data_IF_917190621780
#
_entry.id   IF_917190621780
#
_cell.length_a   1.000
_cell.length_b   1.000
_cell.length_c   1.000
_cell.angle_alpha   90.00
_cell.angle_beta   90.00
_cell.angle_gamma   90.00
#
_symmetry.space_group_name_H-M   'P 1'
#
loop_
_entity.id
_entity.type
_entity.pdbx_description
1 polymer ?
#
# COMPACT_ATOMS: atom_id res chain seq x y z
N UNK A 1 28.79 -22.20 -12.65
CA UNK A 1 28.30 -20.81 -12.02
C UNK A 1 27.26 -20.48 -11.07
N UNK A 2 27.32 -19.55 -9.81
CA UNK A 2 25.91 -19.08 -9.20
C UNK A 2 24.75 -18.62 -9.89
N UNK A 3 23.72 -19.20 -9.43
CA UNK A 3 21.99 -18.85 -9.89
C UNK A 3 22.31 -17.15 -10.08
N UNK A 4 21.97 -16.21 -10.59
CA UNK A 4 22.08 -14.81 -10.89
C UNK A 4 20.60 -14.50 -10.86
N UNK A 5 20.38 -13.29 -9.90
CA UNK A 5 18.86 -12.59 -9.80
C UNK A 5 18.97 -11.31 -10.82
N UNK A 6 17.87 -11.28 -11.01
CA UNK A 6 17.67 -9.64 -11.59
C UNK A 6 16.53 -9.00 -11.02
N UNK A 7 16.65 -8.22 -10.07
CA UNK A 7 15.89 -7.27 -9.26
C UNK A 7 15.35 -6.11 -9.86
N UNK A 8 14.06 -5.98 -10.13
CA UNK A 8 13.53 -4.80 -10.84
C UNK A 8 12.57 -3.78 -9.67
N UNK A 9 13.09 -2.79 -9.39
CA UNK A 9 13.02 -1.67 -8.45
C UNK A 9 13.91 -2.17 -7.48
N UNK A 10 14.78 -0.80 -6.30
CA UNK A 10 15.38 -0.46 -5.08
C UNK A 10 14.16 0.34 -4.05
N UNK A 11 13.07 -0.42 -4.44
CA UNK A 11 12.23 0.37 -3.03
C UNK A 11 11.87 -0.55 -2.09
N UNK A 12 11.33 -0.95 -1.25
CA UNK A 12 11.74 -1.41 0.12
C UNK A 12 11.73 -3.57 0.21
N UNK A 13 10.40 -3.52 -1.10
CA UNK A 13 10.80 -4.98 -1.54
C UNK A 13 11.51 -5.63 -2.44
N UNK A 14 12.12 -4.64 -3.02
CA UNK A 14 13.75 -4.79 -3.96
C UNK A 14 14.76 -5.23 -3.16
N UNK A 15 14.87 -3.84 -2.12
CA UNK A 15 16.25 -4.03 -1.13
C UNK A 15 16.37 -5.24 -0.46
N UNK A 16 14.70 -5.81 0.12
CA UNK A 16 14.87 -7.06 1.10
C UNK A 16 15.19 -8.40 -0.15
N UNK A 17 14.53 -7.99 -1.27
CA UNK A 17 14.67 -9.17 -2.43
C UNK A 17 16.54 -9.37 -2.55
N UNK A 18 17.07 -8.30 -2.92
CA UNK A 18 18.41 -7.64 -3.29
C UNK A 18 18.82 -9.02 -2.00
N UNK A 19 18.58 -8.10 -0.37
CA UNK A 19 19.75 -8.61 0.54
C UNK A 19 19.65 -9.94 0.96
N UNK A 20 18.13 -10.97 0.77
CA UNK A 20 18.24 -11.92 0.80
C UNK A 20 18.81 -12.82 -0.30
N UNK A 21 19.33 -12.36 -1.61
CA UNK A 21 19.45 -13.11 -2.28
C UNK A 21 21.38 -12.93 -1.99
N UNK A 22 21.44 -11.79 -2.03
CA UNK A 22 23.22 -11.65 -1.28
C UNK A 22 23.68 -12.84 -0.23
N UNK A 23 22.41 -12.90 1.16
CA UNK A 23 22.83 -13.66 1.87
C UNK A 23 22.79 -15.00 1.63
N UNK A 24 22.18 -15.46 0.32
CA UNK A 24 22.14 -17.08 -0.25
C UNK A 24 23.57 -17.17 -1.31
N UNK A 25 24.16 -16.04 -1.14
CA UNK A 25 25.44 -16.41 -2.25
C UNK A 25 24.92 -16.41 -3.67
N UNK A 26 23.86 -15.70 -3.91
CA UNK A 26 23.52 -15.11 -5.47
C UNK A 26 24.42 -13.88 -6.20
N UNK A 27 24.43 -14.18 -7.11
CA UNK A 27 24.89 -13.19 -8.17
C UNK A 27 23.47 -12.41 -8.57
N UNK A 28 23.56 -10.95 -7.88
CA UNK A 28 22.35 -9.97 -7.77
C UNK A 28 22.77 -8.99 -8.60
N UNK A 29 22.13 -8.63 -9.45
CA UNK A 29 21.58 -7.27 -10.03
C UNK A 29 20.27 -6.21 -9.88
N UNK A 30 20.52 -5.04 -9.84
CA UNK A 30 19.53 -4.30 -8.98
C UNK A 30 19.40 -3.00 -10.07
N UNK A 31 17.76 -3.10 -10.42
CA UNK A 31 17.68 -2.01 -11.81
C UNK A 31 16.48 -0.97 -11.10
N UNK A 32 17.07 0.15 -10.60
CA UNK A 32 16.01 1.22 -9.83
C UNK A 32 16.16 2.27 -11.24
N UNK A 33 15.01 2.87 -11.70
CA UNK A 33 14.82 3.84 -12.81
C UNK A 33 14.78 5.12 -12.07
N UNK A 34 15.30 5.24 -11.16
CA UNK A 34 15.58 6.92 -9.97
C UNK A 34 16.97 6.98 -9.70
N UNK A 35 17.20 7.99 -9.47
CA UNK A 35 18.84 8.15 -8.86
C UNK A 35 19.21 7.51 -7.46
N UNK A 36 17.83 7.22 -6.46
CA UNK A 36 18.03 7.02 -5.04
C UNK A 36 16.88 5.45 -4.54
N UNK A 37 17.90 4.81 -3.87
CA UNK A 37 17.02 3.63 -3.14
C UNK A 37 15.64 4.13 -2.47
N UNK A 38 14.90 3.26 -2.12
CA UNK A 38 13.61 3.89 -1.10
C UNK A 38 12.55 3.44 -2.07
N UNK A 39 12.20 3.85 -3.28
CA UNK A 39 11.20 3.63 -3.93
C UNK A 39 10.08 4.54 -3.78
N UNK A 40 9.26 4.07 -3.59
CA UNK A 40 7.80 5.33 -2.84
C UNK A 40 8.49 6.04 -1.87
N UNK A 41 9.63 6.03 -0.88
CA UNK A 41 9.78 6.61 0.27
C UNK A 41 11.06 7.51 0.07
N UNK A 42 11.10 7.48 -1.40
CA UNK A 42 12.04 8.53 -1.77
C UNK A 42 11.02 10.06 -2.27
N UNK A 43 10.94 10.68 -1.25
CA UNK A 43 10.16 12.10 -1.73
C UNK A 43 10.76 12.63 -3.04
N UNK A 44 9.37 13.01 -3.63
CA UNK A 44 9.99 14.37 -5.14
C UNK A 44 8.58 14.79 -5.18
N UNK A 45 8.97 16.50 -5.02
CA UNK A 45 8.06 16.96 -5.55
C UNK A 45 7.09 17.16 -6.69
N UNK A 46 7.92 16.30 -7.92
CA UNK A 46 7.57 16.34 -9.30
C UNK A 46 6.59 15.41 -9.38
N UNK A 47 5.70 15.58 -9.91
CA UNK A 47 4.10 15.08 -10.12
C UNK A 47 4.42 14.27 -11.53
N UNK A 48 3.35 12.84 -10.95
CA UNK A 48 3.83 12.00 -12.00
C UNK A 48 5.33 11.01 -12.28
N UNK A 49 5.98 11.44 -11.14
CA UNK A 49 6.80 10.43 -10.59
C UNK A 49 6.35 9.12 -10.59
N UNK A 50 7.37 8.31 -9.87
CA UNK A 50 7.30 7.14 -9.28
C UNK A 50 6.94 6.93 -7.50
N UNK A 51 7.09 8.06 -7.04
CA UNK A 51 6.80 8.56 -5.51
C UNK A 51 5.40 9.30 -5.68
N UNK A 52 4.38 8.81 -4.40
CA UNK A 52 2.98 9.41 -3.95
C UNK A 52 3.05 10.18 -2.73
N UNK A 53 4.38 10.16 -2.43
CA UNK A 53 4.38 11.25 -0.96
C UNK A 53 4.07 12.37 -0.88
N UNK A 54 3.58 12.97 0.23
CA UNK A 54 3.59 14.30 0.15
C UNK A 54 3.79 14.84 1.88
N UNK A 55 4.46 15.86 1.31
CA UNK A 55 5.19 17.11 2.50
C UNK A 55 5.20 16.43 4.24
N UNK A 56 3.63 15.92 4.55
CA UNK A 56 3.20 16.23 5.52
C UNK A 56 2.84 14.82 6.39
N UNK A 57 3.00 13.82 5.30
CA UNK A 57 2.88 12.00 5.45
C UNK A 57 3.40 11.81 6.55
N UNK A 58 2.82 11.20 7.18
CA UNK A 58 3.25 10.36 8.62
C UNK A 58 2.76 8.43 8.25
N UNK A 59 3.24 7.94 8.35
CA UNK A 59 3.01 6.64 8.06
C UNK A 59 1.75 5.99 8.40
N UNK A 60 1.01 5.12 7.50
CA UNK A 60 -0.10 4.74 8.25
C UNK A 60 -0.24 3.53 9.28
N UNK A 61 0.88 2.76 8.80
CA UNK A 61 1.27 1.87 10.36
C UNK A 61 2.26 2.05 10.95
N UNK A 62 2.84 1.34 12.44
CA UNK A 62 3.43 1.85 13.28
C UNK A 62 4.80 1.64 13.04
N UNK A 63 5.93 1.84 13.23
CA UNK A 63 7.65 1.54 12.78
C UNK A 63 7.78 0.12 13.45
N UNK A 64 6.72 -0.09 14.51
CA UNK A 64 7.11 -1.51 15.18
C UNK A 64 6.71 -2.75 14.51
N UNK A 65 5.67 -2.38 13.91
CA UNK A 65 5.00 -3.71 12.67
C UNK A 65 5.90 -3.46 11.48
N UNK A 66 6.12 -2.10 11.06
CA UNK A 66 6.87 -2.01 9.97
C UNK A 66 8.17 -2.61 9.98
N UNK A 67 8.69 -2.79 10.56
CA UNK A 67 10.40 -2.63 10.37
C UNK A 67 10.40 -4.59 9.75
N UNK A 68 12.33 -3.94 9.40
CA UNK A 68 12.62 -5.46 8.83
C UNK A 68 13.19 -6.52 10.06
N UNK A 69 13.23 -7.91 10.75
CA UNK A 69 13.52 -8.58 11.64
C UNK A 69 14.95 -8.10 12.26
N UNK A 70 15.73 -8.08 11.08
CA UNK A 70 17.40 -7.98 11.44
C UNK A 70 17.93 -6.13 11.21
N UNK A 71 17.10 -5.64 11.16
CA UNK A 71 16.89 -3.61 10.87
C UNK A 71 15.68 -2.89 11.77
N UNK A 72 16.18 -2.80 12.97
CA UNK A 72 15.00 -2.37 14.00
C UNK A 72 14.95 -0.84 13.44
N UNK A 73 14.02 0.28 13.76
CA UNK A 73 14.03 1.40 13.19
C UNK A 73 14.57 2.10 15.18
N UNK A 74 15.38 3.13 14.97
CA UNK A 74 15.73 3.75 16.20
C UNK A 74 14.88 4.37 17.49
N UNK A 75 14.69 3.37 18.46
CA UNK A 75 13.71 3.50 19.43
C UNK A 75 13.23 5.03 19.81
N UNK A 76 14.52 6.15 19.30
CA UNK A 76 13.81 7.74 19.67
C UNK A 76 12.79 8.44 18.90
N UNK A 77 12.42 7.46 18.16
CA UNK A 77 11.63 7.75 16.78
C UNK A 77 10.64 8.02 16.72
N UNK A 78 9.35 8.75 16.79
CA UNK A 78 8.06 8.30 17.01
C UNK A 78 7.61 7.33 15.85
N UNK A 79 6.19 6.53 16.54
CA UNK A 79 6.01 4.87 15.93
C UNK A 79 5.55 5.35 14.80
N UNK A 80 4.80 6.53 14.40
CA UNK A 80 4.83 6.93 12.84
C UNK A 80 5.53 7.98 12.36
N UNK A 81 6.10 7.85 11.12
CA UNK A 81 7.12 8.81 10.29
C UNK A 81 7.48 9.41 9.16
N UNK A 82 8.30 10.66 8.84
CA UNK A 82 7.41 11.34 7.97
C UNK A 82 9.15 11.00 6.86
N UNK A 83 9.41 12.18 5.96
CA UNK A 83 9.61 12.26 4.79
C UNK A 83 10.28 13.17 3.66
N UNK A 84 10.58 14.77 4.14
CA UNK A 84 10.67 15.73 3.51
C UNK A 84 12.28 16.09 2.95
N UNK A 85 12.31 16.66 1.47
CA UNK A 85 10.97 17.77 0.78
C UNK A 85 11.60 18.07 -0.90
N UNK A 86 11.74 19.27 -1.42
CA UNK A 86 11.18 19.97 -2.24
C UNK A 86 11.91 19.48 -3.44
N UNK A 87 11.16 19.68 -5.08
CA UNK A 87 10.59 20.94 -6.01
C UNK A 87 10.24 20.35 -7.70
N UNK A 88 8.85 21.03 -8.38
CA UNK A 88 8.22 20.46 -8.97
C UNK A 88 8.44 20.92 -10.40
N UNK A 89 7.68 21.04 -11.51
CA UNK A 89 6.70 21.45 -12.14
C UNK A 89 5.51 20.71 -13.57
N UNK A 90 4.01 20.47 -13.15
CA UNK A 90 2.96 20.53 -13.54
C UNK A 90 2.89 19.45 -14.81
N UNK A 91 1.43 19.23 -15.90
CA UNK A 91 0.55 19.60 -16.14
C UNK A 91 -0.30 18.61 -16.11
N UNK A 92 -1.67 18.64 -16.59
CA UNK A 92 -3.17 19.69 -17.13
C UNK A 92 -4.30 19.25 -16.87
N UNK A 93 -5.71 19.70 -16.91
CA UNK A 93 -6.64 18.91 -17.19
C UNK A 93 -7.72 20.53 -17.73
N UNK A 94 -9.11 19.83 -17.83
CA UNK A 94 -10.04 20.86 -17.98
C UNK A 94 -10.92 21.01 -17.28
N UNK A 95 -10.69 21.15 -15.73
CA UNK A 95 -11.65 21.39 -14.94
C UNK A 95 -11.22 23.38 -14.46
N UNK A 96 -12.41 23.97 -14.17
CA UNK A 96 -12.28 25.30 -13.84
C UNK A 96 -11.57 25.89 -13.01
N UNK A 97 -11.02 24.38 -11.74
CA UNK A 97 -9.99 24.68 -10.60
C UNK A 97 -9.09 23.78 -10.27
N UNK A 98 -8.54 23.19 -9.73
CA UNK A 98 -7.51 22.68 -9.47
C UNK A 98 -8.02 21.19 -9.63
N UNK A 99 -7.93 19.98 -10.22
CA UNK A 99 -8.53 18.43 -10.19
C UNK A 99 -6.95 17.97 -10.28
N UNK A 100 -6.66 16.88 -9.21
CA UNK A 100 -5.41 16.08 -9.32
C UNK A 100 -5.95 14.46 -8.51
N UNK A 101 -4.96 13.74 -8.82
CA UNK A 101 -4.95 12.62 -7.85
C UNK A 101 -4.45 12.32 -7.11
N UNK A 102 -4.37 11.99 -5.91
CA UNK A 102 -3.93 11.83 -4.47
C UNK A 102 -2.57 11.31 -4.95
N UNK A 103 -2.37 10.99 -5.76
CA UNK A 103 -0.92 10.90 -6.91
C UNK A 103 -0.07 12.27 -6.57
N UNK A 104 -0.37 12.75 -7.07
CA UNK A 104 0.27 13.96 -7.25
C UNK A 104 0.05 15.47 -5.99
N UNK A 105 -0.90 14.94 -5.27
CA UNK A 105 -1.12 15.82 -3.93
C UNK A 105 0.52 15.75 -3.42
N UNK A 106 0.90 17.15 -2.54
CA UNK A 106 2.15 16.85 -2.16
C UNK A 106 2.09 17.85 -0.39
N UNK A 107 0.95 18.50 -0.83
CA UNK A 107 1.36 19.51 0.78
C UNK A 107 -0.13 19.82 1.36
N UNK A 108 -0.64 20.69 2.58
CA UNK A 108 -1.99 21.04 2.54
C UNK A 108 -1.47 22.68 2.42
N UNK A 109 -0.65 23.26 2.69
CA UNK A 109 -0.43 24.97 2.51
C UNK A 109 -0.84 25.26 1.17
N UNK A 110 -0.44 24.54 -0.09
CA UNK A 110 -1.20 24.62 -1.47
C UNK A 110 -2.27 24.96 -1.30
N UNK A 111 -3.21 24.69 -0.82
CA UNK A 111 -4.84 24.53 -0.75
C UNK A 111 -5.92 25.80 0.08
N UNK A 112 -4.98 26.71 1.20
CA UNK A 112 -4.90 27.83 2.01
C UNK A 112 -6.17 28.28 1.41
N UNK A 113 -6.92 28.70 2.14
CA UNK A 113 -8.47 29.17 2.30
C UNK A 113 -9.15 28.37 0.84
N UNK A 114 -9.17 27.70 0.46
CA UNK A 114 -10.11 26.73 -0.59
C UNK A 114 -10.92 25.71 -0.39
N UNK A 115 -11.99 25.65 -1.01
CA UNK A 115 -12.88 24.92 -0.75
C UNK A 115 -12.48 23.65 -1.60
N UNK A 116 -12.42 22.56 -0.71
CA UNK A 116 -11.86 20.96 -1.62
C UNK A 116 -12.28 19.90 -1.88
N UNK A 117 -13.08 18.98 -2.20
CA UNK A 117 -13.86 17.87 -2.51
C UNK A 117 -12.38 16.73 -2.70
N UNK A 118 -12.83 15.97 -1.47
CA UNK A 118 -11.86 14.81 -1.71
C UNK A 118 -12.79 13.64 -2.13
N UNK A 119 -12.29 12.81 -3.38
CA UNK A 119 -13.55 11.99 -3.90
C UNK A 119 -12.75 10.29 -3.65
N UNK A 120 -13.39 9.27 -2.11
CA UNK A 120 -12.82 8.46 -2.01
C UNK A 120 -12.11 8.45 -0.33
N UNK A 121 -13.15 7.46 0.67
CA UNK A 121 -12.46 7.80 1.63
C UNK A 121 -11.51 6.59 2.40
N UNK A 122 -10.40 6.00 1.48
CA UNK A 122 -9.59 5.01 1.52
C UNK A 122 -8.59 5.49 2.12
N UNK A 123 -7.31 5.16 2.45
CA UNK A 123 -6.42 5.99 3.73
C UNK A 123 -5.61 6.65 2.83
N UNK A 124 -5.65 7.24 1.75
CA UNK A 124 -4.87 8.47 1.40
C UNK A 124 -5.98 9.67 1.04
N UNK A 125 -7.15 9.30 1.24
CA UNK A 125 -8.63 10.21 1.42
C UNK A 125 -9.13 10.78 2.62
N UNK A 126 -8.62 10.05 3.84
CA UNK A 126 -8.40 10.43 5.21
C UNK A 126 -7.74 11.07 5.29
N UNK A 127 -6.26 11.09 5.10
CA UNK A 127 -5.39 11.74 5.77
C UNK A 127 -5.30 12.54 4.94
N UNK A 128 -5.03 12.90 3.78
CA UNK A 128 -5.26 14.16 2.93
C UNK A 128 -6.05 15.37 3.52
N UNK A 129 -7.63 14.62 3.70
CA UNK A 129 -8.56 15.13 4.35
C UNK A 129 -8.29 15.76 5.54
N UNK A 130 -7.56 15.26 6.58
CA UNK A 130 -7.09 15.81 7.89
C UNK A 130 -5.84 16.56 7.60
N UNK A 131 -5.15 16.20 6.51
CA UNK A 131 -4.05 17.60 6.83
C UNK A 131 -4.51 18.82 6.01
N UNK A 132 -5.25 18.33 4.94
CA UNK A 132 -6.41 19.29 4.59
C UNK A 132 -6.91 20.44 5.64
N UNK A 133 -7.72 20.05 6.98
CA UNK A 133 -8.40 20.44 7.88
C UNK A 133 -7.50 21.52 8.62
N UNK A 134 -6.17 21.75 8.89
CA UNK A 134 -5.26 22.82 9.09
C UNK A 134 -5.12 23.99 8.06
N UNK A 135 -5.73 23.72 6.87
CA UNK A 135 -5.96 25.00 5.71
C UNK A 135 -6.98 25.08 5.00
N UNK A 136 -7.50 24.18 4.82
CA UNK A 136 -8.36 24.68 3.92
C UNK A 136 -9.86 25.00 4.54
N UNK A 137 -10.45 26.04 3.69
CA UNK A 137 -11.85 26.75 4.24
C UNK A 137 -12.78 25.80 4.82
N UNK A 138 -13.06 24.74 3.88
CA UNK A 138 -13.73 23.81 3.22
C UNK A 138 -13.51 22.60 2.99
N UNK A 139 -13.74 21.50 3.31
CA UNK A 139 -13.16 20.07 3.11
C UNK A 139 -14.43 19.35 2.66
N UNK A 140 -14.86 18.47 1.42
CA UNK A 140 -16.28 17.63 1.37
C UNK A 140 -15.35 16.09 1.26
N UNK A 141 -15.59 15.64 1.72
CA UNK A 141 -14.90 14.14 1.44
C UNK A 141 -16.56 13.01 1.16
N UNK A 142 -16.16 12.46 0.05
CA UNK A 142 -17.23 11.62 -0.71
C UNK A 142 -17.13 10.50 -0.38
N UNK A 143 -17.72 9.69 0.01
CA UNK A 143 -17.51 7.82 -0.05
C UNK A 143 -18.82 7.33 0.27
N UNK A 144 -19.28 6.03 -0.63
CA UNK A 144 -20.00 5.13 0.01
C UNK A 144 -19.45 4.03 0.77
N UNK A 145 -18.13 3.90 1.10
CA UNK A 145 -17.26 2.84 1.39
C UNK A 145 -16.67 3.11 2.88
N UNK A 146 -16.27 4.31 2.89
CA UNK A 146 -16.33 4.61 4.35
C UNK A 146 -17.03 5.85 5.63
N UNK A 147 -17.10 6.24 6.57
CA UNK A 147 -17.71 7.18 7.27
C UNK A 147 -17.01 6.94 8.64
N UNK A 148 -16.63 8.48 9.06
CA UNK A 148 -15.87 8.54 10.44
C UNK A 148 -17.23 9.00 10.98
N UNK A 149 -16.83 8.38 12.51
CA UNK A 149 -17.65 8.65 13.65
C UNK A 149 -17.18 10.40 14.02
N UNK A 150 -16.07 10.70 14.19
CA UNK A 150 -15.24 11.94 14.45
C UNK A 150 -14.59 12.87 13.32
N UNK A 151 -14.34 13.82 12.76
CA UNK A 151 -14.07 14.68 12.27
C UNK A 151 -13.85 16.59 12.28
N UNK A 152 -12.82 17.15 12.11
CA UNK A 152 -12.49 18.27 12.16
C UNK A 152 -13.80 18.85 11.83
N UNK A 153 -14.42 20.14 12.17
CA UNK A 153 -15.80 20.93 11.71
C UNK A 153 -15.48 20.86 10.24
N UNK A 154 -14.59 21.98 9.57
CA UNK A 154 -14.54 22.45 8.26
C UNK A 154 -14.50 20.95 7.71
N UNK A 155 -14.58 19.71 7.69
CA UNK A 155 -14.59 18.34 7.16
C UNK A 155 -16.16 18.13 6.81
N UNK A 156 -17.33 18.44 5.83
CA UNK A 156 -18.21 17.57 5.44
C UNK A 156 -17.96 16.38 4.82
N UNK A 157 -19.10 15.00 5.50
CA UNK A 157 -18.63 13.93 5.27
C UNK A 157 -19.91 13.38 4.32
N UNK A 158 -19.76 13.07 2.91
CA UNK A 158 -21.01 12.58 1.90
C UNK A 158 -21.17 10.91 1.50
N UNK A 159 -22.05 10.24 1.98
CA UNK A 159 -22.20 9.10 1.87
C UNK A 159 -22.72 8.61 0.59
N UNK A 160 -22.16 8.99 -0.55
CA UNK A 160 -22.27 9.07 -1.96
C UNK A 160 -21.28 8.54 -3.01
N UNK A 161 -21.43 8.14 -4.68
CA UNK A 161 -20.56 8.14 -5.17
C UNK A 161 -21.07 9.38 -5.92
N UNK A 162 -19.48 10.65 -6.23
CA UNK A 162 -19.50 11.23 -7.35
C UNK A 162 -19.95 10.45 -8.82
N UNK A 163 -21.22 11.21 -9.95
CA UNK A 163 -22.05 10.53 -10.79
C UNK A 163 -21.24 11.30 -11.92
N UNK A 164 -20.71 12.87 -11.49
CA UNK A 164 -19.77 13.35 -13.11
C UNK A 164 -19.56 14.49 -11.98
N UNK A 165 -18.63 14.94 -12.60
CA UNK A 165 -17.38 16.73 -12.24
C UNK A 165 -18.38 17.40 -13.44
N UNK A 166 -18.30 18.93 -13.05
CA UNK A 166 -18.62 20.07 -13.25
C UNK A 166 -18.14 21.03 -13.46
N UNK A 167 -18.07 22.00 -14.04
CA UNK A 167 -17.50 23.03 -14.45
C UNK A 167 -16.72 23.61 -12.61
N UNK A 168 -17.94 23.64 -11.97
CA UNK A 168 -17.48 23.99 -10.69
C UNK A 168 -17.64 23.70 -9.55
N UNK A 169 -17.14 22.32 -10.16
CA UNK A 169 -17.43 21.03 -8.93
C UNK A 169 -17.60 19.47 -9.41
N UNK A 170 -18.96 19.13 -8.20
CA UNK A 170 -19.85 17.76 -8.85
C UNK A 170 -20.97 17.75 -8.66
N UNK A 171 -21.55 16.70 -8.98
CA UNK A 171 -22.97 16.00 -8.86
C UNK A 171 -22.91 14.97 -8.09
N UNK A 172 -23.56 14.34 -7.47
CA UNK A 172 -23.85 13.32 -6.89
C UNK A 172 -24.89 12.32 -7.13
N UNK A 173 -24.75 10.81 -6.54
CA UNK A 173 -25.69 10.20 -7.59
C UNK A 173 -27.17 10.50 -7.06
N UNK A 174 -27.05 10.96 -6.12
CA UNK A 174 -28.92 12.27 -5.43
C UNK A 174 -28.96 12.99 -6.15
N UNK A 175 -28.83 13.75 -6.85
CA UNK A 175 -28.44 14.75 -7.43
C UNK A 175 -27.98 16.17 -6.53
N UNK A 176 -27.43 15.70 -5.74
CA UNK A 176 -26.43 17.06 -4.55
C UNK A 176 -25.87 17.74 -6.00
N UNK A 177 -25.57 18.61 -5.76
CA UNK A 177 -24.26 19.90 -5.99
C UNK A 177 -23.60 20.17 -5.18
N UNK A 178 -21.78 19.88 -5.55
CA UNK A 178 -21.18 20.80 -4.52
C UNK A 178 -20.30 21.28 -5.45
N UNK A 179 -20.02 22.29 -4.87
CA UNK A 179 -18.94 23.63 -5.34
C UNK A 179 -17.49 23.38 -4.50
N UNK A 180 -16.61 23.68 -5.56
CA UNK A 180 -14.87 23.36 -4.59
C UNK A 180 -14.24 23.94 -5.70
N UNK A 181 -13.03 24.77 -5.23
CA UNK A 181 -11.75 25.47 -5.96
C UNK A 181 -10.92 24.38 -6.28
N UNK A 182 -10.98 23.05 -5.58
CA UNK A 182 -9.93 21.95 -6.03
C UNK A 182 -10.92 20.31 -5.83
N UNK A 183 -10.53 19.26 -6.48
CA UNK A 183 -11.14 18.20 -6.59
C UNK A 183 -9.77 17.19 -6.54
N UNK A 184 -9.74 16.90 -5.35
CA UNK A 184 -8.58 15.57 -5.38
C UNK A 184 -8.96 14.52 -5.22
N UNK A 185 -8.75 13.42 -5.84
CA UNK A 185 -8.77 12.19 -6.71
C UNK A 185 -8.36 11.32 -5.79
N UNK A 186 -9.19 10.18 -4.87
CA UNK A 186 -8.44 9.37 -4.09
C UNK A 186 -8.75 8.09 -4.02
N UNK A 187 -8.98 7.15 -4.94
CA UNK A 187 -9.83 6.18 -5.58
C UNK A 187 -8.66 5.09 -6.25
N UNK A 188 -7.52 5.48 -5.47
CA UNK A 188 -6.63 3.86 -5.71
C UNK A 188 -5.51 4.35 -6.87
N UNK A 189 -4.90 3.21 -7.30
CA UNK A 189 -3.65 2.61 -7.91
C UNK A 189 -4.18 1.91 -8.74
N UNK A 190 -3.64 1.22 -10.42
CA UNK A 190 -3.68 0.38 -11.29
C UNK A 190 -2.40 0.02 -11.05
N UNK A 191 -2.18 -1.80 -11.44
CA UNK A 191 -0.84 -2.09 -12.09
C UNK A 191 -0.90 -2.23 -13.74
N UNK A 192 0.55 -1.61 -13.52
CA UNK A 192 1.17 -1.59 -14.94
C UNK A 192 2.62 -1.66 -15.31
N UNK A 193 3.17 -2.57 -15.99
CA UNK A 193 4.40 -3.75 -16.33
C UNK A 193 4.30 -3.34 -17.67
N UNK A 194 4.95 -2.05 -17.88
CA UNK A 194 5.17 -1.58 -19.68
C UNK A 194 6.20 -2.22 -20.27
N UNK A 195 7.30 -2.97 -19.34
CA UNK A 195 8.31 -3.92 -19.44
C UNK A 195 8.37 -5.41 -20.23
N UNK A 196 7.06 -6.02 -19.40
CA UNK A 196 6.86 -7.09 -19.98
C UNK A 196 5.39 -7.38 -20.93
N UNK A 197 5.19 -8.25 -21.48
CA UNK A 197 4.35 -8.07 -22.76
C UNK A 197 3.35 -9.14 -22.34
N UNK A 198 2.36 -8.72 -22.77
CA UNK A 198 0.65 -9.36 -22.26
C UNK A 198 0.76 -10.76 -22.03
N UNK A 199 1.67 -11.71 -23.41
CA UNK A 199 1.66 -13.02 -23.56
C UNK A 199 2.70 -13.32 -22.09
N UNK A 200 3.76 -12.97 -21.62
CA UNK A 200 4.03 -13.42 -20.37
C UNK A 200 3.12 -12.98 -18.79
N UNK A 201 2.54 -11.63 -19.02
CA UNK A 201 2.34 -11.23 -17.95
C UNK A 201 0.61 -10.44 -18.39
N UNK A 202 -0.26 -10.60 -17.68
CA UNK A 202 -1.59 -9.85 -17.99
C UNK A 202 -2.19 -8.75 -16.64
N UNK A 203 -2.39 -8.08 -16.92
CA UNK A 203 -3.15 -7.23 -15.92
C UNK A 203 -5.11 -7.08 -16.59
N UNK A 204 -5.49 -7.82 -15.75
CA UNK A 204 -6.97 -8.32 -15.77
C UNK A 204 -8.02 -6.83 -15.23
N UNK A 205 -8.95 -7.34 -14.99
CA UNK A 205 -10.36 -6.59 -14.49
C UNK A 205 -9.87 -5.07 -14.20
N UNK A 206 -10.06 -4.19 -15.52
CA UNK A 206 -9.57 -2.64 -15.66
C UNK A 206 -8.01 -2.17 -15.50
N UNK A 207 -6.99 -3.19 -15.16
CA UNK A 207 -5.41 -3.06 -14.57
C UNK A 207 -5.37 -3.41 -13.38
N UNK A 208 -6.94 -3.80 -12.34
CA UNK A 208 -6.79 -4.06 -11.17
C UNK A 208 -6.50 -5.41 -10.79
N UNK A 209 -5.74 -6.29 -11.28
CA UNK A 209 -5.82 -8.11 -10.91
C UNK A 209 -4.40 -7.89 -11.71
N UNK A 210 -3.07 -8.59 -11.16
CA UNK A 210 -2.25 -9.48 -12.17
C UNK A 210 -2.01 -10.82 -12.02
N UNK A 211 -1.94 -11.39 -13.35
CA UNK A 211 -1.82 -12.82 -13.98
C UNK A 211 -1.24 -13.20 -15.02
N UNK A 212 -0.76 -14.88 -14.37
CA UNK A 212 -1.12 -15.64 -13.58
C UNK A 212 -0.75 -16.06 -12.39
N UNK A 213 -0.82 -15.49 -11.01
CA UNK A 213 -0.03 -15.64 -9.99
C UNK A 213 -0.57 -16.65 -8.88
N UNK A 214 0.42 -17.06 -8.44
CA UNK A 214 0.19 -18.58 -7.71
C UNK A 214 0.45 -17.35 -6.22
N UNK A 215 -0.06 -17.59 -4.91
CA UNK A 215 0.20 -17.08 -3.74
C UNK A 215 0.29 -15.15 -3.79
N UNK A 216 -0.13 -14.67 -4.75
CA UNK A 216 -0.06 -13.33 -5.08
C UNK A 216 1.84 -12.82 -5.29
N UNK A 217 2.60 -13.76 -5.67
CA UNK A 217 3.94 -14.18 -5.50
C UNK A 217 4.61 -14.91 -6.77
N UNK A 218 4.23 -15.88 -7.10
CA UNK A 218 4.96 -17.05 -8.04
C UNK A 218 4.40 -17.06 -9.00
N UNK A 219 4.76 -16.59 -10.48
CA UNK A 219 4.49 -16.85 -11.61
C UNK A 219 3.86 -18.25 -12.48
N UNK A 220 2.44 -18.81 -13.05
CA UNK A 220 2.03 -19.62 -12.39
C UNK A 220 2.74 -20.71 -13.77
N UNK A 221 3.59 -19.85 -14.73
CA UNK A 221 4.48 -20.42 -16.03
C UNK A 221 5.32 -20.62 -15.74
N UNK A 222 6.01 -19.94 -15.20
CA UNK A 222 7.57 -19.38 -13.91
C UNK A 222 7.95 -19.43 -13.07
N UNK A 223 7.54 -19.97 -12.21
CA UNK A 223 7.32 -20.82 -10.83
C UNK A 223 8.82 -21.13 -9.87
N UNK A 224 9.67 -21.18 -10.67
CA UNK A 224 11.45 -21.23 -9.84
C UNK A 224 12.21 -19.55 -10.35
N UNK A 225 11.28 -18.68 -11.15
CA UNK A 225 12.03 -17.69 -12.32
C UNK A 225 11.81 -16.60 -12.62
N UNK A 226 10.19 -16.30 -12.19
CA UNK A 226 10.01 -14.87 -12.31
C UNK A 226 8.41 -14.62 -10.81
N UNK A 227 8.57 -13.78 -10.34
CA UNK A 227 8.26 -13.28 -8.62
C UNK A 227 7.65 -12.04 -9.03
N UNK A 228 6.70 -11.65 -7.93
CA UNK A 228 6.47 -10.32 -7.69
C UNK A 228 6.22 -10.04 -6.25
N UNK A 229 7.07 -9.01 -5.89
CA UNK A 229 6.57 -8.84 -4.45
C UNK A 229 5.72 -8.20 -3.95
N UNK A 230 5.09 -7.69 -3.34
CA UNK A 230 4.33 -6.56 -2.71
C UNK A 230 2.96 -5.92 -3.49
N UNK A 231 2.39 -7.25 -4.64
CA UNK A 231 1.14 -7.19 -4.93
C UNK A 231 -0.23 -6.82 -4.59
N UNK A 232 0.15 -7.29 -2.21
CA UNK A 232 -1.05 -7.26 -1.69
C UNK A 232 -1.88 -5.52 -1.40
N UNK A 233 -3.47 -6.36 -1.71
CA UNK A 233 -3.77 -4.98 -0.79
C UNK A 233 -4.72 -5.38 0.38
N UNK A 234 -4.05 -3.90 1.42
CA UNK A 234 -4.19 -4.14 2.78
C UNK A 234 -3.97 -5.22 3.59
N UNK A 235 -2.48 -4.65 3.68
CA UNK A 235 -1.67 -5.61 4.40
C UNK A 235 -0.53 -4.36 5.21
N UNK A 236 0.22 -5.69 6.58
CA UNK A 236 1.43 -4.78 6.91
C UNK A 236 2.32 -5.19 5.77
N UNK A 237 3.17 -4.25 5.86
CA UNK A 237 4.42 -4.06 4.47
C UNK A 237 5.11 -4.53 4.66
N UNK A 238 6.75 -4.15 5.19
CA UNK A 238 7.56 -5.44 5.29
C UNK A 238 7.94 -6.49 5.63
N UNK A 239 7.15 -7.12 6.66
CA UNK A 239 6.87 -8.47 7.08
C UNK A 239 7.24 -9.04 5.85
N UNK A 240 5.84 -8.81 5.37
CA UNK A 240 5.15 -9.33 4.07
C UNK A 240 6.08 -9.63 2.99
N UNK A 241 7.27 -8.37 2.73
CA UNK A 241 7.70 -8.35 1.41
C UNK A 241 8.91 -8.97 1.92
N UNK A 242 9.63 -9.64 3.28
CA UNK A 242 10.58 -10.66 3.74
C UNK A 242 10.05 -11.77 3.66
N UNK A 243 8.90 -11.81 4.15
CA UNK A 243 8.31 -13.78 3.85
C UNK A 243 7.96 -14.05 2.12
N UNK A 244 7.67 -12.94 1.24
CA UNK A 244 7.10 -13.15 0.06
C UNK A 244 8.73 -13.65 -0.65
N UNK A 245 9.53 -12.64 0.01
CA UNK A 245 10.89 -12.59 -0.47
C UNK A 245 11.80 -14.14 -0.32
N UNK A 246 11.50 -14.73 1.20
CA UNK A 246 11.96 -15.77 1.15
C UNK A 246 11.49 -17.24 0.50
N UNK A 247 10.16 -17.26 0.48
CA UNK A 247 9.46 -18.07 -0.79
C UNK A 247 9.60 -18.09 -2.11
N UNK A 248 9.99 -17.28 -2.71
CA UNK A 248 10.08 -16.92 -3.98
C UNK A 248 11.75 -17.29 -4.04
N UNK A 249 12.93 -17.16 -3.39
CA UNK A 249 13.97 -17.23 -3.18
C UNK A 249 14.01 -18.97 -2.97
N UNK A 250 13.55 -19.89 -1.83
CA UNK A 250 13.33 -20.61 -1.70
C UNK A 250 13.22 -21.57 -3.25
N UNK A 251 11.78 -21.76 -3.77
CA UNK A 251 11.32 -21.83 -5.00
C UNK A 251 12.89 -22.17 -6.04
N UNK A 252 13.07 -20.61 -6.12
CA UNK A 252 14.10 -20.12 -7.05
C UNK A 252 15.53 -20.80 -6.74
N UNK A 253 15.62 -20.91 -5.64
CA UNK A 253 17.41 -21.88 -5.59
C UNK A 253 16.96 -23.68 -5.23
N UNK A 254 15.54 -23.97 -5.15
CA UNK A 254 15.28 -25.28 -4.62
C UNK A 254 15.11 -25.44 -3.41
N UNK A 255 15.21 -24.90 -2.55
CA UNK A 255 15.56 -25.02 -1.19
C UNK A 255 13.98 -25.14 -0.67
N UNK A 256 13.01 -25.22 -1.41
CA UNK A 256 11.22 -26.07 -1.49
C UNK A 256 10.84 -26.60 -2.60
N UNK A 257 10.00 -27.49 -2.37
CA UNK A 257 9.51 -27.94 -3.84
C UNK A 257 8.31 -27.25 -3.95
N UNK A 258 8.43 -26.83 -5.25
CA UNK A 258 7.30 -25.67 -5.98
C UNK A 258 6.06 -26.97 -6.04
N UNK A 259 4.79 -26.66 -6.04
CA UNK A 259 3.81 -27.55 -6.33
C UNK A 259 3.64 -27.81 -7.68
N UNK A 260 2.56 -28.91 -7.74
CA UNK A 260 2.88 -29.16 -9.03
C UNK A 260 2.31 -28.20 -10.50
N UNK A 261 2.35 -28.44 -11.37
CA UNK A 261 1.89 -27.60 -12.65
C UNK A 261 0.19 -27.21 -12.76
N UNK A 262 -0.47 -27.85 -12.51
CA UNK A 262 -1.75 -27.96 -12.27
C UNK A 262 -2.28 -27.31 -11.10
N UNK A 263 -2.11 -27.15 -10.41
CA UNK A 263 -2.15 -26.59 -8.91
C UNK A 263 -2.03 -25.06 -8.94
N UNK A 264 -0.81 -25.14 -9.34
CA UNK A 264 -0.22 -23.58 -9.64
C UNK A 264 -1.04 -23.06 -10.93
N UNK A 265 -1.61 -23.22 -11.96
CA UNK A 265 -2.93 -22.91 -12.65
C UNK A 265 -3.93 -23.07 -12.03
N UNK A 266 -4.51 -23.30 -11.63
CA UNK A 266 -5.78 -23.73 -11.13
C UNK A 266 -6.09 -22.77 -10.10
N UNK A 267 -5.22 -22.52 -9.56
CA UNK A 267 -5.17 -21.98 -7.46
C UNK A 267 -5.76 -20.30 -7.69
N UNK A 268 -4.92 -19.38 -9.07
CA UNK A 268 -5.82 -17.99 -9.44
C UNK A 268 -7.51 -17.96 -9.09
N UNK A 269 -7.62 -19.50 -10.21
CA UNK A 269 -9.38 -19.43 -10.36
C UNK A 269 -9.85 -19.58 -9.02
N UNK A 270 -9.50 -20.63 -8.47
CA UNK A 270 -9.96 -21.19 -6.82
C UNK A 270 -10.24 -20.56 -5.75
N UNK A 271 -8.83 -19.35 -5.85
CA UNK A 271 -8.97 -18.15 -4.91
C UNK A 271 -10.05 -17.52 -5.32
N UNK A 272 -10.25 -16.83 -6.54
CA UNK A 272 -11.17 -15.83 -7.29
C UNK A 272 -12.75 -16.48 -7.21
N UNK A 273 -13.18 -17.88 -7.52
CA UNK A 273 -14.40 -18.11 -6.71
C UNK A 273 -14.64 -18.19 -5.17
N UNK A 274 -13.86 -18.94 -4.28
CA UNK A 274 -13.83 -18.95 -3.08
C UNK A 274 -13.80 -17.25 -2.65
N UNK A 275 -12.79 -16.07 -2.97
CA UNK A 275 -13.43 -14.77 -2.42
C UNK A 275 -14.97 -13.87 -2.85
N UNK A 276 -15.55 -14.58 -4.26
CA UNK A 276 -16.99 -14.84 -4.82
C UNK A 276 -18.06 -15.01 -3.99
N UNK A 277 -17.26 -16.12 -2.95
CA UNK A 277 -18.66 -16.65 -2.03
C UNK A 277 -18.74 -15.50 -0.72
N UNK A 278 -17.70 -15.04 -0.56
CA UNK A 278 -18.06 -13.35 0.30
C UNK A 278 -18.38 -12.29 -0.57
N UNK A 279 -18.53 -12.18 -1.06
CA UNK A 279 -19.00 -11.45 -1.93
C UNK A 279 -18.18 -10.30 -2.82
N UNK A 280 -17.16 -10.69 -3.00
CA UNK A 280 -15.48 -9.72 -3.59
C UNK A 280 -15.89 -10.07 -5.36
N UNK A 281 -15.96 -8.72 -5.51
CA UNK A 281 -15.31 -8.86 -7.30
C UNK A 281 -14.07 -9.70 -7.36
N UNK A 282 -13.58 -10.18 -8.65
CA UNK A 282 -12.85 -10.45 -9.19
C UNK A 282 -11.52 -9.91 -9.08
N UNK A 283 -11.34 -8.58 -9.04
CA UNK A 283 -10.63 -7.68 -8.65
C UNK A 283 -9.89 -7.61 -7.82
N UNK A 284 -10.65 -8.33 -6.44
CA UNK A 284 -9.76 -8.07 -5.07
C UNK A 284 -9.15 -9.23 -5.18
N UNK A 285 -8.62 -10.06 -5.78
CA UNK A 285 -7.55 -11.03 -5.82
C UNK A 285 -6.74 -11.14 -5.13
N UNK A 286 -5.96 -9.80 -5.14
CA UNK A 286 -4.93 -9.45 -3.99
C UNK A 286 -5.22 -9.11 -3.03
N UNK A 287 -6.78 -9.01 -2.67
CA UNK A 287 -7.22 -8.19 -0.86
C UNK A 287 -6.73 -9.50 -0.04
N UNK A 288 -6.02 -8.91 1.26
CA UNK A 288 -5.67 -9.71 2.10
C UNK A 288 -6.61 -9.38 3.37
N UNK A 289 -6.20 -8.40 3.72
CA UNK A 289 -6.99 -7.79 5.16
C UNK A 289 -6.70 -8.52 6.19
N UNK A 290 -8.08 -9.43 7.18
CA UNK A 290 -7.17 -10.28 8.02
C UNK A 290 -6.77 -11.91 7.64
N UNK A 291 -7.68 -12.02 6.48
CA UNK A 291 -6.85 -13.29 6.12
C UNK A 291 -4.53 -13.35 6.04
N UNK A 292 -4.13 -12.11 5.65
CA UNK A 292 -3.02 -11.95 5.77
C UNK A 292 -2.05 -12.68 7.14
N UNK A 293 -2.91 -13.22 7.62
CA UNK A 293 -1.78 -13.96 9.13
C UNK A 293 -1.68 -15.42 8.62
N UNK A 294 -3.11 -15.75 8.25
CA UNK A 294 -2.92 -17.81 7.48
C UNK A 294 -2.53 -17.36 6.10
N UNK A 295 -1.95 -16.16 5.36
CA UNK A 295 -1.49 -16.39 3.77
C UNK A 295 0.13 -16.11 4.50
N UNK A 296 0.66 -15.51 5.52
CA UNK A 296 2.20 -15.46 5.87
C UNK A 296 2.65 -16.73 6.50
N UNK A 297 1.31 -17.06 7.53
CA UNK A 297 2.00 -18.66 7.87
C UNK A 297 2.21 -19.43 6.59
N UNK A 298 1.08 -19.39 5.49
CA UNK A 298 1.33 -20.34 4.36
C UNK A 298 2.41 -20.26 3.89
N UNK A 299 2.90 -18.97 3.67
CA UNK A 299 3.91 -18.80 2.61
C UNK A 299 5.11 -19.34 3.14
N UNK A 300 5.37 -19.35 4.32
CA UNK A 300 6.63 -19.75 5.15
C UNK A 300 6.44 -21.43 5.32
N UNK A 301 5.39 -21.89 5.10
CA UNK A 301 4.63 -23.30 4.85
C UNK A 301 5.36 -24.01 3.83
N UNK A 302 5.37 -22.92 2.51
CA UNK A 302 5.40 -23.18 1.53
C UNK A 302 7.00 -22.96 1.15
N UNK A 303 7.57 -21.60 1.63
CA UNK A 303 8.64 -21.44 1.53
C UNK A 303 9.79 -22.63 2.17
N UNK A 304 9.18 -23.05 2.99
CA UNK A 304 10.26 -24.02 3.94
C UNK A 304 10.97 -22.84 4.91
N UNK A 305 10.52 -22.33 5.60
CA UNK A 305 11.34 -21.26 6.41
C UNK A 305 10.09 -21.24 7.74
N UNK A 306 11.04 -20.82 9.36
CA UNK A 306 9.95 -20.55 10.46
C UNK A 306 9.77 -18.96 10.54
N UNK A 307 8.20 -18.87 11.03
CA UNK A 307 7.77 -17.66 11.06
C UNK A 307 8.88 -16.64 12.10
N UNK A 308 7.99 -15.63 12.00
CA UNK A 308 8.83 -14.81 12.84
C UNK A 308 8.34 -14.62 14.36
N UNK A 309 9.34 -15.40 15.66
CA UNK A 309 8.42 -14.98 16.60
C UNK A 309 7.44 -14.39 17.51
N UNK A 310 8.02 -13.11 16.49
CA UNK A 310 6.84 -12.19 17.33
C UNK A 310 5.66 -11.79 16.60
N UNK A 311 5.65 -12.82 15.29
CA UNK A 311 4.63 -12.09 14.45
C UNK A 311 3.19 -12.23 15.22
N UNK A 312 2.47 -12.45 16.20
CA UNK A 312 1.42 -12.82 16.82
C UNK A 312 1.53 -11.04 17.80
N UNK A 313 2.42 -10.44 17.85
CA UNK A 313 2.49 -9.27 18.52
C UNK A 313 2.26 -8.42 17.64
N UNK A 314 2.88 -8.66 16.15
CA UNK A 314 2.54 -7.79 15.01
C UNK A 314 0.85 -7.65 14.57
N UNK A 315 0.62 -8.62 14.92
CA UNK A 315 -0.88 -9.20 14.83
C UNK A 315 -1.80 -8.39 15.77
N UNK A 316 -1.57 -8.18 16.60
CA UNK A 316 -2.23 -7.63 18.33
C UNK A 316 -1.81 -6.07 17.63
N UNK A 317 -0.92 -5.73 17.64
CA UNK A 317 -0.63 -4.25 17.47
C UNK A 317 -1.74 -4.13 16.02
N UNK A 318 -1.60 -4.30 14.84
CA UNK A 318 -2.32 -3.87 13.92
C UNK A 318 -3.79 -4.34 14.30
N UNK A 319 -4.10 -4.68 15.05
CA UNK A 319 -5.94 -5.31 15.13
C UNK A 319 -5.85 -3.78 16.39
N UNK A 320 -5.03 -3.87 17.30
CA UNK A 320 -5.83 -2.47 18.16
C UNK A 320 -5.75 -1.04 17.45
N UNK A 321 -4.83 -0.78 16.56
CA UNK A 321 -4.74 0.34 15.95
C UNK A 321 -5.73 0.31 14.45
N UNK A 322 -6.14 -0.41 14.16
CA UNK A 322 -7.78 -1.15 13.76
C UNK A 322 -8.93 -0.67 14.08
N UNK A 323 -9.09 -0.91 15.36
CA UNK A 323 -10.11 -0.41 16.59
C UNK A 323 -9.70 0.92 16.74
N UNK A 324 -8.58 1.48 17.49
CA UNK A 324 -8.32 2.62 17.46
C UNK A 324 -9.00 3.79 16.59
N UNK A 325 -8.69 3.31 14.84
CA UNK A 325 -8.64 3.97 13.85
C UNK A 325 -10.03 4.27 13.61
N UNK A 326 -10.86 3.29 14.18
CA UNK A 326 -12.42 2.90 13.95
C UNK A 326 -12.91 4.63 14.58
N UNK A 327 -12.77 4.35 16.14
CA UNK A 327 -13.01 5.25 16.87
C UNK A 327 -12.92 6.56 16.84
N UNK A 328 -11.51 6.77 16.59
CA UNK A 328 -10.79 8.41 16.57
C UNK A 328 -9.68 8.29 15.29
N UNK A 329 -10.35 8.14 13.97
CA UNK A 329 -9.39 8.41 13.31
C UNK A 329 -8.76 10.09 12.60
N UNK A 330 -8.44 11.00 13.86
CA UNK A 330 -7.66 11.96 14.23
C UNK A 330 -6.87 12.08 14.76
N UNK A 331 -6.63 10.92 16.12
CA UNK A 331 -6.03 10.91 17.31
C UNK A 331 -4.84 9.34 17.42
N UNK A 332 -5.33 8.47 16.57
CA UNK A 332 -4.64 7.25 16.47
C UNK A 332 -2.91 7.35 16.34
N UNK A 333 -2.86 8.18 15.82
CA UNK A 333 -0.94 8.56 15.72
C UNK A 333 -0.55 9.37 16.24
N UNK A 334 -1.05 9.48 17.25
CA UNK A 334 -0.62 9.99 18.72
C UNK A 334 -0.08 8.80 19.82
N UNK A 335 -0.84 8.03 19.28
CA UNK A 335 -0.73 6.42 19.84
C UNK A 335 1.30 6.06 19.56
N UNK A 336 1.95 5.69 20.45
CA UNK A 336 3.03 4.85 20.41
C UNK A 336 3.00 3.34 21.20
N UNK A 337 3.92 2.88 20.45
CA UNK A 337 4.41 1.36 21.17
C UNK A 337 6.01 1.17 21.33
N UNK A 338 5.88 0.63 22.45
CA UNK A 338 7.30 0.11 23.41
C UNK A 338 6.83 -1.41 23.15
N UNK A 339 8.15 -1.98 22.48
CA UNK A 339 8.13 -3.64 22.63
C UNK A 339 8.69 -3.74 23.86
N UNK A 340 8.78 -5.39 24.00
CA UNK A 340 9.73 -5.79 24.99
C UNK A 340 10.70 -6.18 24.07
N UNK A 341 12.06 -6.83 25.20
CA UNK A 341 13.79 -7.03 24.82
C UNK A 341 13.27 -8.06 23.65
N UNK A 342 12.03 -9.17 23.76
CA UNK A 342 12.29 -10.66 22.92
C UNK A 342 11.46 -9.96 21.62
N UNK A 343 10.98 -8.84 21.65
CA UNK A 343 9.46 -8.62 20.90
C UNK A 343 8.47 -8.98 21.19
N UNK A 344 8.28 -10.14 21.60
CA UNK A 344 6.91 -10.94 22.27
C UNK A 344 5.11 -10.04 22.96
N UNK A 345 5.96 -9.01 23.41
CA UNK A 345 4.61 -8.23 24.66
C UNK A 345 5.21 -6.59 23.95
N UNK A 346 4.07 -5.98 24.13
CA UNK A 346 4.12 -4.56 23.83
C UNK A 346 3.34 -3.86 24.67
N UNK A 347 3.66 -2.52 24.79
CA UNK A 347 3.22 -1.29 26.15
C UNK A 347 2.21 -0.15 24.92
N UNK A 348 1.35 -0.10 25.16
CA UNK A 348 0.89 0.66 24.39
C UNK A 348 1.24 2.49 25.41
N UNK A 349 2.25 3.24 24.85
CA UNK A 349 2.39 4.18 24.86
C UNK A 349 1.36 5.86 24.89
N UNK A 350 0.74 6.55 25.67
CA UNK A 350 0.25 7.88 25.35
C UNK A 350 0.89 8.59 25.61
N UNK A 351 1.20 9.53 24.42
CA UNK A 351 1.29 11.28 25.24
C UNK A 351 0.32 11.61 25.59
#
# INVERSE_FOLDING_TARGET
>A
MPKRVCVIGAGAAGLAAAKHSIAKGLEVEVFEQTNSVGGTWVYSEQTGCHSSMYQDLKTNLPKEVMQFRDVPFREDLPSFLTHEDPNNPYKENNFGGTLIHSHDYRRAKDYLDKEVIVIGAGPSGIDIALQLSATARKITLISRKATYPTLPDNITQIGQHVKKVLAEGCETDDGTVIRADTIIVCTGYFYKYPFLNDDVLRVKENNQLVSPIFEHVVHAEYPDSLFFIGLNLVTITFPLFEYQVKMALAFATGGAGIPDKKVLVDYERNQIEHQKTRGLETRFYHLLQSEQWEYLARIARLGNFDEWPYMKTIENITQYLHEQRKSNVIGYKNINFKLSEDGMDYEVVRC
#
